data_IF_319719208087
#
_entry.id   IF_319719208087
#
_cell.length_a   1.000
_cell.length_b   1.000
_cell.length_c   1.000
_cell.angle_alpha   90.00
_cell.angle_beta   90.00
_cell.angle_gamma   90.00
#
_symmetry.space_group_name_H-M   'P 1'
#
loop_
_entity.id
_entity.type
_entity.pdbx_description
1 polymer ?
#
# COMPACT_ATOMS: atom_id res chain seq x y z
N UNK A 1 -14.46 7.98 3.08
CA UNK A 1 -12.70 7.98 2.55
C UNK A 1 -12.36 8.32 3.56
N UNK A 2 -11.26 7.34 4.00
CA UNK A 2 -10.25 7.66 5.14
C UNK A 2 -9.28 7.34 4.55
N UNK A 3 -8.05 8.09 4.92
CA UNK A 3 -6.29 8.26 4.45
C UNK A 3 -5.36 8.32 5.66
N UNK A 4 -4.36 7.70 5.40
CA UNK A 4 -2.97 7.88 6.36
C UNK A 4 -1.90 8.36 5.51
N UNK A 5 -1.26 8.41 5.73
CA UNK A 5 0.59 8.83 5.07
C UNK A 5 1.24 8.03 5.90
N UNK A 6 2.41 7.48 5.21
CA UNK A 6 2.86 6.06 5.91
C UNK A 6 4.43 6.34 5.16
N UNK A 7 5.01 5.33 6.14
CA UNK A 7 6.74 5.33 4.90
C UNK A 7 6.93 4.35 4.37
N UNK A 8 7.53 4.06 3.38
CA UNK A 8 7.66 2.36 3.20
C UNK A 8 9.02 2.08 4.21
N UNK A 9 9.38 1.08 4.43
CA UNK A 9 10.51 0.94 5.51
C UNK A 9 11.36 -0.10 4.71
N UNK A 10 10.69 -0.84 3.96
CA UNK A 10 11.38 -2.55 3.66
C UNK A 10 12.30 -1.94 2.67
N UNK A 11 13.59 -2.21 2.48
CA UNK A 11 14.76 -2.65 1.86
C UNK A 11 14.63 -2.54 0.65
N UNK A 12 13.76 -3.64 -0.03
CA UNK A 12 13.54 -3.26 -1.54
C UNK A 12 12.61 -2.44 -2.25
N UNK A 13 11.80 -1.72 -1.15
CA UNK A 13 10.63 -0.83 -1.36
C UNK A 13 9.55 -1.91 -2.00
N UNK A 14 8.54 -1.16 -2.87
CA UNK A 14 7.80 -2.23 -3.51
C UNK A 14 7.77 -2.81 -4.41
N UNK A 15 9.11 -3.81 -4.40
CA UNK A 15 9.45 -5.05 -5.30
C UNK A 15 8.25 -5.73 -5.51
N UNK A 16 8.79 -7.19 -6.17
CA UNK A 16 7.50 -8.30 -6.28
C UNK A 16 7.27 -8.81 -5.14
N UNK A 17 7.74 -8.86 -4.22
CA UNK A 17 7.59 -9.68 -2.61
C UNK A 17 6.80 -8.77 -1.77
N UNK A 18 7.45 -7.81 -2.12
CA UNK A 18 6.42 -6.55 -0.95
C UNK A 18 5.21 -6.29 -1.80
N UNK A 19 5.29 -5.76 -2.81
CA UNK A 19 4.46 -5.37 -3.98
C UNK A 19 3.13 -6.53 -3.83
N UNK A 20 3.68 -8.21 -4.00
CA UNK A 20 2.61 -9.34 -3.92
C UNK A 20 1.58 -9.13 -2.10
N UNK A 21 2.75 -8.94 -0.80
CA UNK A 21 1.97 -9.07 0.68
C UNK A 21 1.10 -7.63 0.14
N UNK A 22 1.43 -6.63 0.07
CA UNK A 22 0.93 -5.49 -0.39
C UNK A 22 -0.90 -5.75 -0.70
N UNK A 23 -0.71 -6.17 -1.88
CA UNK A 23 -1.87 -6.63 -3.03
C UNK A 23 -2.50 -7.35 -1.95
N UNK A 24 -2.33 -8.59 -1.53
CA UNK A 24 -2.80 -9.62 -0.79
C UNK A 24 -3.29 -9.02 0.27
N UNK A 25 -2.88 -7.47 0.84
CA UNK A 25 -3.83 -7.30 2.34
C UNK A 25 -5.05 -6.72 1.81
N UNK A 26 -4.49 -5.86 0.68
CA UNK A 26 -5.33 -4.78 -0.25
C UNK A 26 -6.99 -5.74 -0.41
N UNK A 27 -6.61 -6.74 -1.13
CA UNK A 27 -7.59 -7.82 -1.67
C UNK A 27 -8.46 -8.71 -0.36
N UNK A 28 -8.34 -8.40 0.97
CA UNK A 28 -9.34 -9.10 1.77
C UNK A 28 -10.12 -7.79 1.78
N UNK A 29 -10.37 -6.67 1.50
CA UNK A 29 -10.94 -6.03 1.82
C UNK A 29 -11.82 -5.42 0.12
N UNK A 30 -13.48 -5.13 0.63
CA UNK A 30 -13.95 -4.43 -0.55
C UNK A 30 -13.63 -3.07 -1.01
N UNK A 31 -13.54 -2.41 -0.27
CA UNK A 31 -13.37 -0.72 -0.55
C UNK A 31 -12.47 -1.04 -1.40
N UNK A 32 -12.35 0.37 -2.30
CA UNK A 32 -11.28 0.83 -3.27
C UNK A 32 -9.89 1.57 -2.53
N UNK A 33 -8.73 0.56 -2.81
CA UNK A 33 -7.57 1.22 -2.01
C UNK A 33 -6.52 1.57 -2.88
N UNK A 34 -6.76 2.92 -2.57
CA UNK A 34 -5.27 3.68 -3.38
C UNK A 34 -4.05 3.89 -2.64
N UNK A 35 -2.63 3.83 -3.73
CA UNK A 35 -1.23 4.19 -2.90
C UNK A 35 -0.91 5.33 -3.61
N UNK A 36 -1.20 7.20 -2.76
CA UNK A 36 -0.72 8.18 -3.40
C UNK A 36 0.76 7.97 -3.23
N UNK A 37 1.29 8.33 -4.52
CA UNK A 37 2.85 8.96 -4.38
C UNK A 37 3.22 9.87 -5.15
N UNK A 38 3.15 11.16 -4.57
CA UNK A 38 3.42 12.21 -5.41
C UNK A 38 2.15 12.82 -6.38
N UNK A 39 2.28 12.78 -7.89
CA UNK A 39 1.20 12.42 -8.68
C UNK A 39 0.85 11.07 -9.05
N UNK A 40 1.11 9.46 -8.90
CA UNK A 40 1.38 8.86 -9.01
C UNK A 40 0.17 8.28 -8.26
N UNK A 41 -0.35 7.37 -9.08
CA UNK A 41 -1.79 7.12 -7.66
C UNK A 41 -1.84 5.26 -8.21
N UNK A 42 -1.60 4.73 -7.25
CA UNK A 42 -1.52 3.06 -7.33
C UNK A 42 -2.25 1.99 -7.05
N UNK A 43 -3.09 1.35 -7.40
CA UNK A 43 -4.00 0.67 -7.65
C UNK A 43 -3.37 -0.39 -6.71
N UNK A 44 -3.58 -0.40 -5.28
CA UNK A 44 -3.23 -1.64 -4.27
C UNK A 44 -2.97 -2.94 -4.47
N UNK A 45 -4.84 -2.96 -5.08
CA UNK A 45 -4.87 -4.45 -5.39
C UNK A 45 -4.12 -5.39 -6.48
N UNK A 46 -3.51 -4.14 -7.44
CA UNK A 46 -2.16 -4.71 -8.53
C UNK A 46 -1.30 -4.90 -8.20
N UNK A 47 -0.61 -5.89 -8.33
CA UNK A 47 0.86 -6.21 -8.09
C UNK A 47 1.79 -5.21 -8.87
N UNK A 48 0.87 -5.58 -9.95
CA UNK A 48 1.63 -5.24 -11.37
C UNK A 48 1.64 -3.54 -11.20
N UNK A 49 0.76 -2.69 -10.99
CA UNK A 49 0.43 -1.51 -11.06
C UNK A 49 1.55 -0.84 -9.39
N UNK A 50 1.48 -1.69 -8.62
CA UNK A 50 2.35 -1.11 -7.43
C UNK A 50 3.84 -1.14 -8.15
N UNK A 51 3.97 -2.45 -8.64
CA UNK A 51 5.77 -2.66 -9.32
C UNK A 51 6.00 -1.63 -9.87
N UNK A 52 4.96 -1.69 -11.15
CA UNK A 52 5.28 0.02 -11.84
C UNK A 52 5.62 0.86 -11.56
N UNK A 53 5.01 1.32 -10.25
CA UNK A 53 4.87 2.72 -9.67
C UNK A 53 6.87 3.09 -9.12
N UNK A 54 7.48 2.13 -9.04
CA UNK A 54 9.57 1.91 -8.74
C UNK A 54 8.65 3.48 -7.42
N UNK A 55 8.56 2.69 -6.74
CA UNK A 55 8.35 2.84 -4.96
C UNK A 55 9.30 2.93 -4.43
N UNK A 56 10.03 3.31 -3.55
CA UNK A 56 11.47 2.82 -3.00
C UNK A 56 11.76 2.92 -1.92
N UNK A 57 12.61 2.27 -0.56
CA UNK A 57 12.48 2.51 0.76
C UNK A 57 12.71 4.18 1.19
N UNK A 58 12.37 4.49 2.42
CA UNK A 58 12.23 6.04 2.54
C UNK A 58 11.14 6.66 1.97
N UNK A 59 10.26 6.30 0.66
CA UNK A 59 8.93 7.15 0.33
C UNK A 59 8.36 7.40 1.16
N UNK A 60 7.56 8.33 0.99
CA UNK A 60 6.58 8.40 1.86
C UNK A 60 5.42 8.49 1.03
N UNK A 61 4.09 7.74 1.34
CA UNK A 61 2.98 7.56 0.15
C UNK A 61 1.49 7.72 1.08
N UNK A 62 0.38 8.10 0.40
CA UNK A 62 -0.67 8.47 1.50
C UNK A 62 -1.56 6.79 0.78
N UNK A 63 -1.78 6.09 1.73
CA UNK A 63 -2.50 5.11 1.73
C UNK A 63 -4.30 5.97 2.06
N UNK A 64 -5.27 5.51 0.62
CA UNK A 64 -6.90 6.28 0.82
C UNK A 64 -7.40 4.90 -0.01
N UNK A 65 -8.57 4.75 1.55
CA UNK A 65 -9.26 3.69 1.58
C UNK A 65 -10.42 4.17 1.11
N UNK A 66 -11.41 3.87 0.36
CA UNK A 66 -13.01 4.52 0.09
C UNK A 66 -13.90 3.29 0.39
N UNK A 67 -14.78 3.04 0.63
CA UNK A 67 -15.85 2.19 1.16
C UNK A 67 -16.22 1.69 2.20
N UNK A 68 -17.16 0.61 2.32
CA UNK A 68 -17.97 0.24 3.61
C UNK A 68 -17.17 -0.15 4.73
N UNK A 69 -15.48 -0.97 4.17
CA UNK A 69 -14.91 -1.70 4.70
C UNK A 69 -13.56 -0.59 5.18
N UNK A 70 -13.81 0.99 4.73
CA UNK A 70 -12.66 1.79 4.76
C UNK A 70 -11.51 1.48 6.38
N UNK A 71 -12.13 1.93 6.86
CA UNK A 71 -11.08 1.87 8.63
C UNK A 71 -10.66 0.63 8.48
N UNK A 72 -11.08 -0.22 8.01
CA UNK A 72 -10.64 -1.72 8.78
C UNK A 72 -9.32 -2.14 8.08
N UNK A 73 -9.76 -1.48 6.35
CA UNK A 73 -8.89 -1.93 5.35
C UNK A 73 -7.17 -0.64 5.64
N UNK A 74 -7.73 0.64 6.17
CA UNK A 74 -6.72 1.37 6.21
C UNK A 74 -5.63 0.85 7.26
N UNK A 75 -6.60 0.46 8.88
CA UNK A 75 -5.46 0.11 9.89
C UNK A 75 -4.57 -1.01 9.26
N UNK A 76 -4.81 -2.05 8.45
CA UNK A 76 -4.73 -3.28 7.92
C UNK A 76 -3.29 -2.84 7.20
N UNK A 77 -3.59 -2.22 5.65
CA UNK A 77 -2.52 -2.01 5.00
C UNK A 77 -1.63 -0.81 5.20
N UNK A 78 -2.29 0.21 6.07
CA UNK A 78 -0.98 1.13 6.35
C UNK A 78 0.20 0.43 6.97
N UNK A 79 -1.10 -0.56 8.38
CA UNK A 79 -0.08 -0.99 9.20
C UNK A 79 1.08 -2.20 8.99
N UNK A 80 0.81 -2.55 7.32
CA UNK A 80 1.58 -3.93 6.56
C UNK A 80 2.69 -2.89 6.33
N UNK A 81 2.45 -1.49 5.66
CA UNK A 81 3.67 -1.30 4.91
C UNK A 81 4.68 -0.59 6.08
N UNK A 82 3.60 0.31 7.06
CA UNK A 82 4.73 0.45 8.49
C UNK A 82 5.70 -0.55 8.84
N UNK A 83 5.00 -1.90 8.60
CA UNK A 83 5.66 -3.06 9.76
C UNK A 83 7.07 -3.41 8.62
N UNK A 84 6.89 -2.94 7.37
CA UNK A 84 7.91 -3.60 6.14
C UNK A 84 7.21 -4.82 5.23
N UNK A 85 6.58 -5.05 5.16
CA UNK A 85 5.61 -5.95 4.05
C UNK A 85 6.17 -7.24 4.08
N UNK A 86 7.20 -7.65 5.37
CA UNK A 86 7.23 -9.05 5.82
C UNK A 86 8.59 -8.78 5.54
N UNK A 87 9.33 -7.88 4.91
CA UNK A 87 10.65 -7.89 4.86
C UNK A 87 11.68 -7.18 5.86
N UNK A 88 11.85 -7.51 7.40
CA UNK A 88 12.33 -6.40 7.91
C UNK A 88 13.83 -7.28 8.26
#
# INVERSE_FOLDING_TARGET
MVSKVVKVVNPSGLHLRPAGVLSQTAMKYQCSIIIECGEKKVVAKSVLNVMAAGIKQGTEVTVICDGADEEAALQDVAGAIERGLGEV
#
